data_IF_101523989865
#
_entry.id   IF_101523989865
#
_cell.length_a   1.000
_cell.length_b   1.000
_cell.length_c   1.000
_cell.angle_alpha   90.00
_cell.angle_beta   90.00
_cell.angle_gamma   90.00
#
_symmetry.space_group_name_H-M   'P 1'
#
loop_
_entity.id
_entity.type
_entity.pdbx_description
1 polymer ?
#
# COMPACT_ATOMS: atom_id res chain seq x y z
N UNK A 1 5.63 -2.21 5.83
CA UNK A 1 4.75 -2.97 6.76
C UNK A 1 3.51 -1.79 7.56
N UNK A 2 2.25 -2.89 7.25
CA UNK A 2 1.39 -1.91 7.77
C UNK A 2 0.80 -3.15 8.34
N UNK A 3 1.35 -4.19 9.37
CA UNK A 3 0.93 -5.04 9.83
C UNK A 3 -0.75 -4.92 10.62
N UNK A 4 -2.26 -4.14 9.85
CA UNK A 4 -3.36 -3.49 10.54
C UNK A 4 -3.05 -2.98 11.79
N UNK A 5 -1.70 -2.26 12.20
CA UNK A 5 -1.41 -1.02 13.12
C UNK A 5 -2.04 0.16 12.47
N UNK A 6 -2.68 0.36 11.54
CA UNK A 6 -2.91 1.73 10.92
C UNK A 6 -4.18 2.70 12.14
N UNK A 7 -3.79 3.42 12.45
CA UNK A 7 -5.00 4.12 13.40
C UNK A 7 -5.89 4.23 12.08
N UNK A 8 -7.05 3.93 12.02
CA UNK A 8 -7.93 3.62 11.18
C UNK A 8 -9.44 4.53 12.46
N UNK A 9 -10.51 5.22 11.32
CA UNK A 9 -11.33 5.52 12.11
C UNK A 9 -12.08 4.47 12.76
N UNK A 10 -12.32 2.74 12.73
CA UNK A 10 -12.76 1.90 13.39
C UNK A 10 -12.10 1.78 14.49
N UNK A 11 -10.48 1.51 14.34
CA UNK A 11 -10.09 1.99 15.67
C UNK A 11 -9.95 3.01 16.51
N UNK A 12 -10.04 4.35 15.73
CA UNK A 12 -10.23 5.28 16.73
C UNK A 12 -11.58 5.38 17.52
N UNK A 13 -12.54 4.79 17.16
CA UNK A 13 -13.77 4.52 17.40
C UNK A 13 -13.98 3.86 19.04
N UNK A 14 -13.37 2.28 18.49
CA UNK A 14 -12.96 1.52 19.66
C UNK A 14 -12.25 2.21 20.61
N UNK A 15 -11.11 3.13 20.59
CA UNK A 15 -9.98 3.47 21.42
C UNK A 15 -10.62 4.96 22.28
N UNK A 16 -11.38 5.91 21.36
CA UNK A 16 -12.11 6.90 22.21
C UNK A 16 -13.12 7.15 21.62
N UNK A 17 -14.26 6.20 21.85
CA UNK A 17 -15.75 6.49 21.91
C UNK A 17 -17.04 7.39 22.09
N UNK A 18 -15.77 8.44 22.64
CA UNK A 18 -16.69 9.94 23.01
C UNK A 18 -16.16 10.52 22.50
N UNK A 19 -15.16 10.69 21.52
CA UNK A 19 -14.61 11.67 20.89
C UNK A 19 -15.10 10.84 19.22
N UNK A 20 -14.87 10.01 18.37
CA UNK A 20 -15.57 9.22 17.59
C UNK A 20 -16.44 8.51 17.74
N UNK A 21 -17.57 9.29 17.05
CA UNK A 21 -18.86 8.70 17.00
C UNK A 21 -19.47 7.67 16.08
N UNK A 22 -18.98 8.01 15.40
CA UNK A 22 -19.23 6.44 13.66
C UNK A 22 -17.60 6.15 13.44
N UNK A 23 -17.59 5.50 12.43
CA UNK A 23 -15.94 4.44 11.49
C UNK A 23 -16.08 5.04 10.26
N UNK A 24 -17.47 5.38 9.69
CA UNK A 24 -17.45 5.71 8.41
C UNK A 24 -16.49 6.42 7.68
N UNK A 25 -15.98 6.23 6.34
CA UNK A 25 -14.87 7.02 5.95
C UNK A 25 -15.03 7.68 5.56
N UNK A 26 -14.30 9.63 6.02
CA UNK A 26 -14.72 10.51 6.01
C UNK A 26 -14.60 10.75 4.40
N UNK A 27 -13.32 10.11 3.71
CA UNK A 27 -13.24 10.32 2.23
C UNK A 27 -14.59 9.52 1.13
N UNK A 28 -15.63 8.56 1.55
CA UNK A 28 -16.66 8.41 0.34
C UNK A 28 -17.55 8.57 1.38
N UNK A 29 -17.96 8.49 2.74
CA UNK A 29 -19.34 8.55 3.28
C UNK A 29 -20.12 7.22 3.07
N UNK A 30 -19.25 6.33 2.41
CA UNK A 30 -19.74 4.94 2.21
C UNK A 30 -19.96 3.82 3.55
N UNK A 31 -18.76 3.44 3.89
CA UNK A 31 -18.53 2.26 4.58
C UNK A 31 -17.79 2.84 5.22
N UNK A 32 -17.92 1.94 6.50
CA UNK A 32 -16.61 1.29 7.99
C UNK A 32 -15.33 1.59 7.05
N UNK A 33 -14.19 2.44 7.70
CA UNK A 33 -13.15 2.83 7.67
C UNK A 33 -11.98 1.66 8.23
N UNK A 34 -12.26 0.47 7.97
CA UNK A 34 -10.82 -0.37 8.45
C UNK A 34 -9.96 -0.50 7.47
N UNK A 35 -8.74 -1.16 8.07
CA UNK A 35 -7.53 -1.12 7.50
C UNK A 35 -7.47 -1.69 5.69
N UNK A 36 -8.60 -2.27 5.64
CA UNK A 36 -8.37 -2.98 4.29
C UNK A 36 -9.24 -1.51 3.15
N UNK A 37 -10.27 -0.97 3.02
CA UNK A 37 -11.13 -0.09 3.45
C UNK A 37 -10.10 1.29 2.72
N UNK A 38 -8.98 1.68 3.72
CA UNK A 38 -8.03 3.09 3.11
C UNK A 38 -7.42 2.74 1.98
N UNK A 39 -7.18 1.24 1.34
CA UNK A 39 -6.68 1.25 0.64
C UNK A 39 -7.76 0.78 -0.86
N UNK A 40 -8.83 -0.22 -0.11
CA UNK A 40 -10.34 -0.44 -1.72
C UNK A 40 -10.84 1.16 -1.34
N UNK A 41 -10.64 2.23 -0.74
CA UNK A 41 -11.83 3.12 -0.62
C UNK A 41 -11.95 3.57 -2.62
N UNK A 42 -13.38 4.03 -3.18
CA UNK A 42 -13.90 4.38 -4.23
C UNK A 42 -12.99 5.50 -4.64
N UNK A 43 -12.49 6.40 -3.64
CA UNK A 43 -11.92 7.66 -3.60
C UNK A 43 -9.86 7.36 -3.87
N UNK A 44 -9.78 6.05 -3.93
CA UNK A 44 -8.87 5.61 -3.74
C UNK A 44 -7.86 5.04 -5.15
N UNK A 45 -9.18 4.52 -6.56
CA UNK A 45 -9.23 3.62 -7.15
C UNK A 45 -7.72 4.25 -7.98
N UNK A 46 -7.34 5.92 -8.51
CA UNK A 46 -6.36 6.59 -8.89
C UNK A 46 -5.11 6.21 -8.25
N UNK A 47 -5.42 6.32 -6.88
CA UNK A 47 -4.40 6.27 -6.25
C UNK A 47 -3.57 4.66 -6.38
N UNK A 48 -4.73 3.77 -6.18
CA UNK A 48 -4.20 2.36 -6.62
C UNK A 48 -3.65 2.40 -7.86
N UNK A 49 -4.09 2.60 -8.96
CA UNK A 49 -3.62 2.52 -10.15
C UNK A 49 -1.60 3.33 -10.37
N UNK A 50 -2.34 4.47 -10.11
CA UNK A 50 -0.40 5.07 -9.52
C UNK A 50 0.24 4.25 -8.71
N UNK A 51 0.07 3.37 -7.51
CA UNK A 51 0.47 2.57 -6.70
C UNK A 51 1.31 1.36 -7.43
N UNK A 52 0.46 1.27 -8.57
CA UNK A 52 1.01 -0.47 -8.93
C UNK A 52 1.91 0.27 -10.37
N UNK A 53 1.68 1.29 -11.27
CA UNK A 53 2.41 1.88 -11.94
C UNK A 53 3.69 1.93 -11.31
N UNK A 54 3.48 2.56 -10.35
CA UNK A 54 4.70 3.16 -9.42
C UNK A 54 5.66 1.73 -9.18
N UNK A 55 5.00 0.80 -8.59
CA UNK A 55 6.18 -0.19 -8.23
C UNK A 55 6.27 -0.97 -9.46
N UNK A 56 5.94 -0.93 -10.74
CA UNK A 56 6.04 -1.80 -11.96
C UNK A 56 7.48 -0.91 -12.46
N UNK A 57 7.08 0.69 -12.80
CA UNK A 57 8.64 1.44 -12.76
C UNK A 57 9.45 1.34 -11.68
N UNK A 58 9.35 1.02 -10.51
CA UNK A 58 10.45 0.64 -9.74
C UNK A 58 11.42 0.13 -9.86
N UNK A 59 10.40 -1.53 -10.09
CA UNK A 59 10.98 -2.48 -11.03
C UNK A 59 12.09 -3.07 -12.19
N UNK A 60 11.54 -2.01 -12.94
CA UNK A 60 12.33 -2.08 -14.34
C UNK A 60 13.36 -1.12 -13.77
N UNK A 61 13.40 0.56 -13.27
CA UNK A 61 14.26 1.29 -13.35
C UNK A 61 15.28 0.68 -12.11
N UNK A 62 15.12 0.08 -11.59
CA UNK A 62 16.30 -0.32 -10.52
C UNK A 62 17.04 -1.64 -11.19
N UNK A 63 16.60 -2.45 -11.68
CA UNK A 63 16.90 -3.57 -12.37
C UNK A 63 17.90 -2.76 -13.89
N UNK A 64 17.62 -1.83 -14.35
CA UNK A 64 18.35 -1.40 -15.41
C UNK A 64 19.10 -0.34 -15.17
N UNK A 65 19.25 0.23 -13.88
CA UNK A 65 19.78 1.20 -13.36
C UNK A 65 20.93 0.75 -12.39
N UNK A 66 20.97 -0.67 -12.42
CA UNK A 66 22.10 -1.73 -11.36
C UNK A 66 22.76 -1.51 -12.89
N UNK A 67 23.00 -1.43 -13.81
CA UNK A 67 23.90 -1.73 -14.54
C UNK A 67 24.77 -2.81 -14.95
N UNK A 68 24.44 -4.02 -14.46
CA UNK A 68 25.12 -5.40 -14.13
C UNK A 68 23.82 -6.68 -14.79
N UNK A 69 23.03 -5.92 -15.10
CA UNK A 69 21.78 -6.84 -15.36
C UNK A 69 21.16 -6.13 -16.65
N UNK A 70 20.78 -7.10 -17.73
CA UNK A 70 19.99 -6.68 -18.97
C UNK A 70 18.66 -7.12 -18.74
N UNK A 71 17.95 -6.53 -18.83
CA UNK A 71 15.99 -6.48 -19.14
C UNK A 71 15.99 -7.12 -20.58
N UNK A 72 15.39 -8.18 -20.56
CA UNK A 72 14.43 -8.29 -22.01
C UNK A 72 13.49 -7.48 -22.10
N UNK A 73 13.45 -7.50 -23.65
CA UNK A 73 12.21 -6.87 -24.11
C UNK A 73 10.62 -7.38 -23.19
N UNK A 74 10.91 -8.40 -22.98
CA UNK A 74 9.74 -8.88 -22.86
C UNK A 74 9.27 -8.87 -21.06
N UNK A 75 9.89 -8.59 -20.73
CA UNK A 75 10.56 -8.66 -18.93
C UNK A 75 9.34 -7.66 -18.32
N UNK A 76 9.10 -6.12 -18.65
CA UNK A 76 7.96 -5.49 -18.42
C UNK A 76 6.82 -5.71 -19.14
N UNK A 77 6.27 -6.85 -20.21
CA UNK A 77 5.12 -7.30 -20.31
C UNK A 77 4.93 -8.27 -19.37
N UNK A 78 5.53 -9.05 -19.26
CA UNK A 78 5.81 -10.55 -18.06
C UNK A 78 5.51 -10.04 -16.84
N UNK A 79 5.76 -9.09 -16.56
CA UNK A 79 5.43 -8.06 -15.21
C UNK A 79 4.06 -7.76 -15.12
N UNK A 80 3.96 -6.92 -16.21
CA UNK A 80 1.91 -6.55 -16.55
C UNK A 80 1.00 -7.47 -16.13
N UNK A 81 1.70 -9.00 -16.73
CA UNK A 81 0.99 -10.17 -16.73
C UNK A 81 0.94 -10.70 -15.61
N UNK A 82 1.65 -10.36 -14.35
CA UNK A 82 1.31 -10.94 -13.47
C UNK A 82 -0.15 -10.56 -12.39
N UNK A 83 -1.27 -12.04 -12.65
CA UNK A 83 -2.59 -11.52 -12.00
C UNK A 83 -2.70 -10.81 -10.42
N UNK A 84 -1.28 -11.10 -9.36
CA UNK A 84 -1.47 -10.57 -8.39
C UNK A 84 -0.91 -8.72 -8.27
N UNK A 85 -1.07 -8.49 -9.81
CA UNK A 85 -0.63 -7.04 -10.02
C UNK A 85 -2.66 -6.49 -10.26
N UNK A 86 -3.15 -7.32 -10.74
CA UNK A 86 -4.22 -6.79 -11.28
C UNK A 86 -4.89 -6.20 -10.38
N UNK A 87 -5.86 -4.91 -10.56
CA UNK A 87 -6.50 -4.25 -9.56
C UNK A 87 -7.76 -4.54 -9.63
N UNK A 88 -8.07 -5.83 -9.04
CA UNK A 88 -9.83 -5.93 -9.01
C UNK A 88 -9.93 -5.29 -8.35
N UNK A 89 -11.75 -5.35 -8.77
CA UNK A 89 -12.88 -3.94 -8.07
C UNK A 89 -12.64 -5.03 -6.57
N UNK A 90 -13.52 -4.19 -5.41
CA UNK A 90 -13.56 -4.95 -3.87
C UNK A 90 -15.01 -6.04 -4.08
N UNK A 91 -14.67 -7.10 -4.32
CA UNK A 91 -15.04 -8.12 -4.59
C UNK A 91 -15.49 -8.72 -3.17
N UNK A 92 -17.11 -8.39 -2.54
CA UNK A 92 -17.24 -9.32 -1.44
C UNK A 92 -16.97 -10.01 -0.70
N UNK A 93 -15.73 -11.19 -1.48
CA UNK A 93 -15.21 -12.57 -1.06
C UNK A 93 -14.11 -12.56 -1.68
N UNK A 94 -13.11 -12.24 -0.90
CA UNK A 94 -11.87 -12.36 -1.22
C UNK A 94 -11.36 -13.82 -1.23
N UNK A 95 -10.61 -14.53 -2.27
CA UNK A 95 -10.27 -15.88 -2.32
C UNK A 95 -9.05 -16.06 -1.54
N UNK A 96 -9.23 -16.66 -0.45
CA UNK A 96 -7.85 -17.18 0.72
C UNK A 96 -6.87 -17.44 -0.23
N UNK A 97 -7.29 -18.63 -0.97
CA UNK A 97 -5.73 -18.99 -1.59
C UNK A 97 -5.17 -17.81 -3.09
N UNK A 98 -5.56 -16.95 -3.10
CA UNK A 98 -4.94 -16.16 -3.78
C UNK A 98 -4.32 -14.69 -3.76
N UNK A 99 -2.78 -14.21 -3.94
CA UNK A 99 -2.47 -13.14 -3.97
C UNK A 99 -2.64 -11.80 -4.63
N UNK A 100 -3.25 -11.08 -3.81
CA UNK A 100 -3.92 -9.86 -4.56
C UNK A 100 -2.99 -8.23 -4.47
N UNK A 101 -3.13 -7.36 -5.42
CA UNK A 101 -2.24 -6.14 -5.14
C UNK A 101 -2.38 -5.69 -3.88
N UNK A 102 -3.94 -5.89 -3.15
CA UNK A 102 -3.24 -5.28 -1.82
C UNK A 102 -2.49 -5.60 -0.83
N UNK A 103 -2.19 -7.65 -1.16
CA UNK A 103 -1.35 -7.93 -0.10
C UNK A 103 -0.13 -7.38 -0.59
N UNK A 104 0.25 -7.22 -1.34
CA UNK A 104 1.47 -7.01 -2.27
C UNK A 104 1.78 -5.21 -1.51
N UNK A 105 0.79 -4.47 -1.09
CA UNK A 105 0.69 -3.34 -0.56
C UNK A 105 0.95 -3.56 1.11
N UNK A 106 0.30 -4.63 1.63
CA UNK A 106 0.67 -5.08 2.76
C UNK A 106 2.08 -5.15 3.04
N UNK A 107 2.69 -5.55 2.12
CA UNK A 107 4.08 -5.96 2.12
C UNK A 107 4.39 -7.43 2.00
N UNK A 108 3.42 -8.40 1.27
CA UNK A 108 3.48 -9.57 0.98
C UNK A 108 4.61 -9.40 -0.90
N UNK A 109 5.56 -10.01 -0.47
CA UNK A 109 6.06 -10.30 -1.84
C UNK A 109 5.42 -11.53 -2.85
N UNK A 110 4.82 -11.42 -4.02
CA UNK A 110 4.66 -13.06 -4.36
C UNK A 110 6.22 -13.50 -5.25
N UNK A 111 5.78 -14.90 -4.86
CA UNK A 111 6.74 -15.83 -5.59
C UNK A 111 6.88 -15.60 -6.88
N UNK A 112 6.19 -15.61 -7.37
CA UNK A 112 5.87 -15.16 -9.18
C UNK A 112 7.06 -14.20 -9.47
N UNK A 113 6.65 -12.98 -8.65
CA UNK A 113 7.37 -11.63 -9.22
C UNK A 113 9.17 -11.94 -8.56
N UNK A 114 9.28 -12.64 -7.57
CA UNK A 114 10.40 -12.75 -7.15
C UNK A 114 10.95 -13.86 -8.49
N UNK A 115 10.49 -15.10 -8.46
CA UNK A 115 10.55 -15.78 -9.78
C UNK A 115 11.16 -15.07 -11.13
N UNK A 116 10.37 -14.37 -11.04
CA UNK A 116 10.65 -13.40 -12.63
C UNK A 116 12.05 -12.34 -11.95
N UNK A 117 11.76 -12.10 -11.29
CA UNK A 117 13.63 -10.91 -10.79
C UNK A 117 14.59 -11.99 -10.41
N UNK A 118 14.40 -12.60 -10.17
CA UNK A 118 15.55 -14.37 -10.07
C UNK A 118 15.99 -14.67 -11.45
N UNK A 119 14.57 -14.24 -12.57
CA UNK A 119 15.67 -15.06 -13.86
C UNK A 119 16.26 -14.29 -14.05
N UNK A 120 16.32 -13.06 -14.25
CA UNK A 120 17.33 -11.98 -14.66
C UNK A 120 19.10 -12.32 -13.38
N UNK A 121 18.44 -12.04 -12.39
CA UNK A 121 19.69 -11.91 -11.44
C UNK A 121 20.58 -13.42 -11.21
N UNK A 122 19.85 -14.21 -11.57
CA UNK A 122 20.80 -16.02 -11.52
C UNK A 122 21.46 -15.58 -10.06
N UNK A 123 21.11 -14.99 -9.04
CA UNK A 123 21.71 -15.14 -8.02
C UNK A 123 20.79 -14.63 -6.89
N UNK A 124 20.53 -15.58 -5.69
CA UNK A 124 19.41 -15.34 -4.63
C UNK A 124 19.53 -14.15 -4.28
N UNK A 125 20.86 -13.94 -3.73
CA UNK A 125 21.46 -12.84 -2.85
C UNK A 125 21.02 -11.40 -3.30
N UNK A 126 21.11 -11.57 -4.57
CA UNK A 126 20.97 -10.46 -5.62
C UNK A 126 19.22 -10.12 -5.44
N UNK A 127 19.00 -10.97 -5.70
CA UNK A 127 17.43 -10.79 -5.88
C UNK A 127 16.53 -10.29 -5.05
N UNK A 128 17.46 -10.74 -3.87
CA UNK A 128 16.50 -10.14 -2.47
C UNK A 128 17.12 -8.77 -2.18
N UNK A 129 18.39 -8.82 -2.21
CA UNK A 129 18.57 -7.01 -2.27
C UNK A 129 17.86 -5.82 -2.90
N UNK A 130 17.90 -6.45 -4.51
CA UNK A 130 17.05 -5.57 -5.59
C UNK A 130 15.55 -5.66 -4.81
N UNK A 131 14.68 -6.87 -4.52
CA UNK A 131 13.88 -6.59 -4.25
C UNK A 131 12.94 -5.88 -3.19
N UNK A 132 14.26 -6.25 -1.57
CA UNK A 132 14.22 -5.34 -0.73
C UNK A 132 14.29 -3.80 -0.65
N UNK A 133 15.40 -3.08 -1.87
CA UNK A 133 14.77 -1.39 -2.17
C UNK A 133 13.73 -1.08 -3.03
N UNK A 134 13.36 -2.07 -3.88
CA UNK A 134 12.43 -2.19 -4.66
C UNK A 134 10.97 -1.65 -3.69
N UNK A 135 11.03 -2.76 -2.52
CA UNK A 135 10.03 -2.78 -1.93
C UNK A 135 9.91 -1.39 -0.79
N UNK A 136 10.82 -1.14 -0.30
CA UNK A 136 11.26 -0.16 0.61
C UNK A 136 10.97 1.41 0.18
N UNK A 137 11.40 1.73 -1.41
CA UNK A 137 11.02 2.78 -1.71
C UNK A 137 9.54 2.61 -2.63
N UNK A 138 8.79 1.41 -2.80
CA UNK A 138 7.39 1.43 -2.93
C UNK A 138 6.49 1.56 -1.79
N UNK A 139 6.81 1.11 -0.32
CA UNK A 139 6.46 1.50 1.00
C UNK A 139 6.56 3.14 1.14
N UNK A 140 7.24 3.46 0.75
CA UNK A 140 7.57 5.18 0.82
C UNK A 140 6.39 5.85 -0.14
N UNK A 141 6.41 5.60 -0.99
CA UNK A 141 5.29 5.72 -2.26
C UNK A 141 3.64 5.42 -1.96
N UNK A 142 3.49 4.24 -1.29
CA UNK A 142 2.59 4.34 -0.86
C UNK A 142 2.07 5.24 0.65
N UNK A 143 2.97 5.54 1.41
CA UNK A 143 3.08 6.26 2.18
C UNK A 143 2.47 7.83 2.32
N UNK A 144 3.43 8.39 1.19
CA UNK A 144 2.84 9.47 0.60
C UNK A 144 1.59 9.66 -0.21
N UNK A 145 1.16 8.66 -1.00
CA UNK A 145 0.51 8.79 -2.29
C UNK A 145 -0.72 8.40 -1.33
N UNK A 146 -1.14 7.62 -0.07
CA UNK A 146 -2.43 7.01 -0.11
C UNK A 146 -2.45 7.55 2.13
N UNK A 147 -1.58 7.07 2.22
CA UNK A 147 -1.85 7.35 3.98
C UNK A 147 -1.70 8.75 4.39
N UNK A 148 -0.74 9.56 3.87
CA UNK A 148 -0.45 11.03 4.39
C UNK A 148 -1.69 11.94 3.88
N UNK A 149 -2.40 11.39 2.50
CA UNK A 149 -3.57 12.32 2.00
C UNK A 149 -4.71 11.44 3.09
N UNK A 150 -4.86 10.79 3.35
CA UNK A 150 -6.11 10.60 4.43
C UNK A 150 -5.57 10.70 5.17
N UNK A 151 -4.92 10.82 6.08
CA UNK A 151 -4.38 11.80 7.02
C UNK A 151 -4.63 13.27 7.21
N UNK A 152 -4.39 13.61 6.08
CA UNK A 152 -4.65 15.13 6.10
C UNK A 152 -6.33 15.12 5.89
N UNK A 153 -6.85 14.35 5.19
CA UNK A 153 -8.16 14.56 5.38
C UNK A 153 -9.17 14.15 6.69
N UNK A 154 -8.48 13.35 7.42
CA UNK A 154 -8.81 13.41 8.68
C UNK A 154 -8.64 14.32 9.62
N UNK A 155 -7.65 14.99 9.77
CA UNK A 155 -7.39 15.95 10.37
C UNK A 155 -8.34 17.23 10.02
N UNK A 156 -8.44 17.23 9.31
CA UNK A 156 -9.36 18.28 8.64
C UNK A 156 -10.58 18.35 8.92
N UNK A 157 -11.28 16.90 8.55
CA UNK A 157 -12.28 16.59 9.66
C UNK A 157 -12.51 16.68 10.90
N UNK A 158 -11.96 16.28 11.65
CA UNK A 158 -11.51 16.33 12.93
C UNK A 158 -11.51 18.13 13.76
N UNK A 159 -11.19 18.99 12.87
CA UNK A 159 -11.17 20.32 13.25
C UNK A 159 -12.14 20.29 13.02
N UNK A 160 -12.94 20.32 11.98
CA UNK A 160 -14.20 20.62 11.67
C UNK A 160 -15.20 20.53 12.47
N UNK A 161 -14.92 19.24 13.29
CA UNK A 161 -16.14 18.30 14.37
C UNK A 161 -15.75 19.00 15.64
N UNK A 162 -14.67 20.08 15.77
CA UNK A 162 -14.37 20.55 17.13
C UNK A 162 -13.44 19.14 18.16
N UNK A 163 -12.96 18.19 17.20
CA UNK A 163 -11.95 17.15 17.66
C UNK A 163 -10.61 18.28 17.91
N UNK A 164 -10.31 18.27 19.19
CA UNK A 164 -9.14 18.97 19.76
C UNK A 164 -8.08 17.68 19.57
N UNK A 165 -6.61 17.62 18.98
CA UNK A 165 -6.40 16.33 18.65
C UNK A 165 -5.32 16.96 20.19
N UNK A 166 -5.20 16.68 20.82
CA UNK A 166 -4.18 16.07 22.26
C UNK A 166 -2.56 16.46 21.60
N UNK A 167 -2.01 17.48 21.41
CA UNK A 167 -0.69 17.95 21.29
C UNK A 167 0.44 17.11 22.49
N UNK A 168 0.98 16.79 21.61
CA UNK A 168 2.41 16.62 22.90
C UNK A 168 2.63 14.96 23.62
N UNK A 169 3.46 14.78 22.57
CA UNK A 169 4.62 13.43 23.09
C UNK A 169 5.14 13.96 24.27
N UNK A 170 4.42 13.29 25.40
CA UNK A 170 5.92 12.87 26.68
C UNK A 170 6.67 12.96 25.80
N UNK A 171 8.03 13.63 25.93
CA UNK A 171 9.23 12.86 26.13
C UNK A 171 9.39 12.55 27.53
N UNK A 172 9.64 11.25 27.26
CA UNK A 172 10.22 10.36 28.79
C UNK A 172 11.20 11.30 29.26
N UNK A 173 11.46 11.56 30.86
CA UNK A 173 12.66 11.71 31.07
C UNK A 173 13.23 10.54 31.43
#
# INVERSE_FOLDING_TARGET
MINNELPTLQKMKVRYPLIYKDDICIRCNLRTEDQSHIFTCENNLVSMELCRNKLISLIVDTIRNNGTYVLTDTFKDNLNRLEEFKIKDAEPYRNNQEITFLDIIYGLIPYSLTKLIHSITRNKEDTNKLTQDIFDRFKSFIRKEIWIKRCKAVKEWERDNGIKTRGGKKSRA
#
